data_IF_882961768351
#
_entry.id   IF_882961768351
#
_cell.length_a   1.000
_cell.length_b   1.000
_cell.length_c   1.000
_cell.angle_alpha   90.00
_cell.angle_beta   90.00
_cell.angle_gamma   90.00
#
_symmetry.space_group_name_H-M   'P 1'
#
loop_
_entity.id
_entity.type
_entity.pdbx_description
1 polymer ?
#
# COMPACT_ATOMS: atom_id res chain seq x y z
N UNK A 1 11.65 -21.41 -27.47
CA UNK A 1 11.70 -20.67 -27.54
C UNK A 1 11.93 -20.45 -27.17
N UNK A 2 11.44 -20.62 -27.45
CA UNK A 2 11.58 -19.87 -26.90
C UNK A 2 11.17 -19.07 -26.94
N UNK A 3 11.32 -19.06 -27.09
CA UNK A 3 11.35 -18.54 -27.22
C UNK A 3 11.08 -18.12 -27.22
N UNK A 4 10.44 -18.30 -27.66
CA UNK A 4 10.25 -17.50 -27.31
C UNK A 4 9.36 -16.90 -26.69
N UNK A 5 9.33 -17.51 -27.42
CA UNK A 5 8.86 -16.15 -27.31
C UNK A 5 8.36 -16.00 -26.62
N UNK A 6 7.97 -15.81 -26.91
CA UNK A 6 7.42 -15.10 -26.83
C UNK A 6 7.04 -14.38 -26.52
N UNK A 7 6.67 -14.22 -26.15
CA UNK A 7 6.94 -13.02 -26.42
C UNK A 7 6.89 -12.32 -25.80
N UNK A 8 6.81 -12.02 -26.11
CA UNK A 8 6.90 -10.58 -25.50
C UNK A 8 6.22 -9.69 -25.33
N UNK A 9 5.16 -10.23 -26.05
CA UNK A 9 3.83 -9.26 -25.54
C UNK A 9 3.52 -9.32 -24.14
N UNK A 10 3.96 -10.10 -23.43
CA UNK A 10 3.52 -10.01 -21.82
C UNK A 10 4.89 -9.41 -20.85
N UNK A 11 5.82 -9.40 -21.97
CA UNK A 11 7.16 -9.61 -20.94
C UNK A 11 7.23 -7.93 -20.44
N UNK A 12 6.94 -6.63 -20.86
CA UNK A 12 7.72 -5.35 -20.10
C UNK A 12 6.67 -5.04 -19.13
N UNK A 13 5.63 -5.92 -19.24
CA UNK A 13 4.46 -5.50 -17.78
C UNK A 13 5.07 -6.26 -16.66
N UNK A 14 5.36 -7.41 -17.17
CA UNK A 14 5.99 -8.73 -15.86
C UNK A 14 6.75 -8.61 -15.02
N UNK A 15 7.57 -7.33 -15.59
CA UNK A 15 9.11 -6.85 -14.97
C UNK A 15 8.66 -5.62 -13.93
N UNK A 16 7.65 -5.16 -14.45
CA UNK A 16 6.85 -3.28 -13.68
C UNK A 16 6.89 -4.11 -11.95
N UNK A 17 7.51 -3.76 -11.06
CA UNK A 17 7.00 -3.80 -9.72
C UNK A 17 5.49 -2.96 -9.26
N UNK A 18 5.11 -3.63 -8.82
CA UNK A 18 3.46 -2.98 -8.56
C UNK A 18 3.59 -2.43 -6.94
N UNK A 19 3.17 -1.16 -6.62
CA UNK A 19 2.84 -0.68 -5.26
C UNK A 19 1.48 0.10 -5.68
N UNK A 20 1.54 -0.58 -4.28
CA UNK A 20 -0.16 0.04 -3.69
C UNK A 20 -0.47 1.21 -2.24
N UNK A 21 -1.19 1.90 -2.59
CA UNK A 21 -0.94 2.82 -1.54
C UNK A 21 -2.51 3.15 -1.15
N UNK A 22 -2.75 2.80 0.79
CA UNK A 22 -4.09 2.52 1.16
C UNK A 22 -3.93 2.93 2.47
N UNK A 23 -5.48 3.31 3.20
CA UNK A 23 -5.04 3.85 3.88
C UNK A 23 -5.68 2.60 4.52
N UNK A 24 -5.47 2.88 5.74
CA UNK A 24 -5.82 1.59 7.01
C UNK A 24 -7.20 2.10 7.81
N UNK A 25 -8.15 1.33 7.94
CA UNK A 25 -9.37 2.01 8.91
C UNK A 25 -9.82 0.35 9.14
N UNK A 26 -11.04 0.74 9.78
CA UNK A 26 -11.57 -0.51 10.59
C UNK A 26 -11.84 -1.73 9.34
N UNK A 27 -12.27 -1.48 8.41
CA UNK A 27 -12.59 -2.25 7.28
C UNK A 27 -11.25 -2.89 6.40
N UNK A 28 -10.24 -3.47 7.19
CA UNK A 28 -9.37 -4.13 6.14
C UNK A 28 -9.24 -5.05 5.73
N UNK A 29 -10.27 -5.80 5.08
CA UNK A 29 -11.01 -6.34 3.88
C UNK A 29 -10.18 -5.25 2.68
N UNK A 30 -10.94 -4.40 2.91
CA UNK A 30 -10.83 -3.60 1.79
C UNK A 30 -9.23 -2.78 1.59
N UNK A 31 -8.53 -3.28 2.25
CA UNK A 31 -7.38 -3.35 1.85
C UNK A 31 -6.26 -4.77 1.28
N UNK A 32 -6.76 -5.30 2.11
CA UNK A 32 -6.20 -6.43 1.82
C UNK A 32 -6.76 -7.51 0.58
N UNK A 33 -7.95 -7.41 0.34
CA UNK A 33 -8.45 -8.06 -0.97
C UNK A 33 -7.99 -7.25 -2.15
N UNK A 34 -7.83 -6.33 -2.19
CA UNK A 34 -7.44 -5.75 -3.57
C UNK A 34 -5.23 -6.28 -3.77
N UNK A 35 -5.11 -5.90 -2.83
CA UNK A 35 -3.06 -6.04 -2.60
C UNK A 35 -2.86 -7.37 -3.27
N UNK A 36 -4.22 -8.38 -2.96
CA UNK A 36 -3.73 -10.42 -3.18
C UNK A 36 -4.10 -10.25 -4.37
N UNK A 37 -5.93 -9.43 -5.06
CA UNK A 37 -6.15 -9.45 -6.25
C UNK A 37 -4.83 -9.13 -7.14
N UNK A 38 -4.51 -8.07 -7.09
CA UNK A 38 -3.25 -7.06 -7.67
C UNK A 38 -2.19 -7.91 -7.50
N UNK A 39 -1.77 -8.58 -6.88
CA UNK A 39 -0.41 -9.13 -6.40
C UNK A 39 0.51 -8.56 -6.53
N UNK A 40 0.14 -7.66 -5.29
CA UNK A 40 1.17 -6.26 -5.27
C UNK A 40 2.71 -6.89 -4.89
N UNK A 41 3.55 -5.88 -5.01
CA UNK A 41 4.67 -6.26 -4.61
C UNK A 41 5.27 -5.51 -3.54
N UNK A 42 5.20 -4.15 -3.41
CA UNK A 42 5.24 -3.00 -2.24
C UNK A 42 3.86 -2.55 -1.65
N UNK A 43 3.43 -2.84 -0.63
CA UNK A 43 2.00 -1.69 -0.19
C UNK A 43 2.89 -1.06 0.82
N UNK A 44 2.50 0.67 1.19
CA UNK A 44 2.49 1.68 1.66
C UNK A 44 0.97 1.74 2.27
N UNK A 45 1.16 1.57 3.62
CA UNK A 45 0.08 1.65 4.49
C UNK A 45 -0.06 3.31 5.19
N UNK A 46 -1.07 3.66 4.97
CA UNK A 46 -1.27 5.02 5.39
C UNK A 46 -2.30 4.81 6.87
N UNK A 47 -1.87 5.09 8.26
CA UNK A 47 -2.76 4.73 9.52
C UNK A 47 -2.68 5.80 10.64
N UNK A 48 -3.68 6.08 11.02
CA UNK A 48 -3.50 7.26 12.23
C UNK A 48 -3.23 6.76 13.32
N UNK A 49 -1.97 7.36 14.27
CA UNK A 49 -1.28 6.91 15.31
C UNK A 49 -2.27 7.93 16.42
N UNK A 50 -2.99 7.63 17.34
CA UNK A 50 -2.99 8.39 18.76
C UNK A 50 -1.72 8.51 19.43
N UNK A 51 -2.02 9.76 20.02
CA UNK A 51 -1.26 10.20 21.54
C UNK A 51 -0.93 9.03 21.75
N UNK A 52 0.43 8.79 22.50
CA UNK A 52 0.61 7.48 22.98
C UNK A 52 0.05 7.11 24.34
N UNK A 53 0.09 8.37 24.87
CA UNK A 53 -0.65 8.68 26.45
C UNK A 53 -1.30 8.49 26.46
N UNK A 54 -2.65 7.89 25.37
CA UNK A 54 -4.01 7.70 25.39
C UNK A 54 -4.00 6.00 25.42
N UNK A 55 -4.39 5.71 26.55
CA UNK A 55 -4.67 4.06 26.58
C UNK A 55 -5.73 3.17 25.21
N UNK A 56 -6.64 3.86 24.79
CA UNK A 56 -6.41 3.22 23.56
C UNK A 56 -6.48 3.56 22.05
N UNK A 57 -5.96 2.35 21.74
CA UNK A 57 -5.19 2.46 20.26
C UNK A 57 -5.75 1.49 19.34
N UNK A 58 -7.23 1.95 19.07
CA UNK A 58 -7.92 0.73 18.22
C UNK A 58 -7.17 0.49 17.21
N UNK A 59 -6.98 2.02 16.24
CA UNK A 59 -6.03 2.09 15.04
C UNK A 59 -5.18 1.49 14.93
N UNK A 60 -4.17 0.83 15.78
CA UNK A 60 -2.68 0.14 15.62
C UNK A 60 -3.51 -1.49 15.70
N UNK A 61 -4.84 -1.91 16.18
CA UNK A 61 -4.98 -3.13 15.91
C UNK A 61 -5.73 -3.43 14.42
N UNK A 62 -6.35 -2.25 14.05
CA UNK A 62 -6.62 -2.86 12.75
C UNK A 62 -5.06 -2.50 11.50
N UNK A 63 -4.10 -1.58 11.75
CA UNK A 63 -3.09 -2.09 11.21
C UNK A 63 -2.55 -3.41 11.43
N UNK A 64 -2.06 -3.98 12.43
CA UNK A 64 -1.36 -4.77 12.75
C UNK A 64 -2.20 -6.30 12.05
N UNK A 65 -3.80 -6.01 12.21
CA UNK A 65 -4.38 -6.68 11.84
C UNK A 65 -4.30 -7.08 10.02
N UNK A 66 -4.42 -6.30 9.09
CA UNK A 66 -3.73 -5.83 7.91
C UNK A 66 -2.54 -6.76 7.88
N UNK A 67 -1.43 -5.85 8.10
CA UNK A 67 -0.21 -6.81 8.44
C UNK A 67 -0.20 -7.78 8.14
N UNK A 68 -0.87 -8.72 9.45
CA UNK A 68 -0.59 -10.17 9.67
C UNK A 68 -1.52 -10.51 8.39
N UNK A 69 -2.44 -10.40 8.14
CA UNK A 69 -3.42 -10.66 6.87
C UNK A 69 -2.55 -10.63 5.49
N UNK A 70 -2.24 -9.86 5.50
CA UNK A 70 -0.94 -9.46 3.93
C UNK A 70 0.17 -10.37 4.21
N UNK A 71 0.85 -10.45 5.49
CA UNK A 71 1.49 -11.80 5.53
C UNK A 71 1.71 -12.83 5.24
N UNK A 72 0.13 -13.01 5.55
CA UNK A 72 -0.54 -14.84 5.62
C UNK A 72 -0.82 -15.09 4.01
N UNK A 73 -1.24 -14.05 3.38
CA UNK A 73 -1.44 -14.13 1.82
C UNK A 73 -0.32 -13.81 0.67
N UNK A 74 0.52 -13.34 1.35
CA UNK A 74 1.67 -12.89 0.20
C UNK A 74 3.03 -12.71 1.58
N UNK A 75 3.49 -14.00 1.42
CA UNK A 75 4.24 -13.58 2.64
C UNK A 75 5.67 -12.61 1.87
N UNK A 76 5.96 -12.86 0.76
CA UNK A 76 7.01 -11.65 0.21
C UNK A 76 6.63 -10.17 0.30
N UNK A 77 5.50 -9.87 0.38
CA UNK A 77 5.33 -8.57 -0.19
C UNK A 77 5.60 -7.67 1.27
N UNK A 78 6.52 -6.61 0.32
CA UNK A 78 7.30 -5.39 1.13
C UNK A 78 6.50 -4.29 1.88
N UNK A 79 6.08 -3.72 3.21
CA UNK A 79 5.27 -3.57 3.40
C UNK A 79 5.91 -2.15 4.34
N UNK A 80 5.58 -0.92 3.71
CA UNK A 80 6.20 0.30 4.28
C UNK A 80 4.74 0.79 4.89
N UNK A 81 5.26 1.22 6.16
CA UNK A 81 4.41 1.52 7.40
C UNK A 81 4.23 3.64 7.16
N UNK A 82 3.15 4.03 7.18
CA UNK A 82 3.38 5.25 7.30
C UNK A 82 2.36 5.92 8.52
N UNK A 83 2.64 5.84 9.58
CA UNK A 83 2.69 6.24 11.02
C UNK A 83 2.95 7.51 10.98
N UNK A 84 2.17 8.64 11.22
CA UNK A 84 2.30 9.61 11.96
C UNK A 84 1.09 10.31 12.33
N UNK A 85 1.15 10.91 11.01
CA UNK A 85 0.12 12.09 11.32
C UNK A 85 -1.57 11.50 11.01
N UNK A 86 -2.57 12.27 11.10
CA UNK A 86 -3.40 11.37 10.87
C UNK A 86 -3.95 11.78 9.90
N UNK A 87 -4.82 10.82 8.94
CA UNK A 87 -5.09 10.36 7.91
C UNK A 87 -6.10 11.42 7.48
N UNK A 88 -7.26 12.08 8.72
CA UNK A 88 -7.56 12.61 8.63
C UNK A 88 -7.17 14.57 8.30
N UNK A 89 -5.81 14.72 8.14
CA UNK A 89 -5.36 16.08 7.66
C UNK A 89 -5.22 15.48 5.93
N UNK A 90 -5.74 15.66 4.82
CA UNK A 90 -6.01 15.78 3.46
C UNK A 90 -4.51 16.57 3.03
N UNK A 91 -4.31 17.52 3.95
CA UNK A 91 -2.98 18.03 2.92
C UNK A 91 -1.82 17.65 3.44
N UNK A 92 -1.84 17.19 4.13
CA UNK A 92 -0.25 16.26 4.94
C UNK A 92 -0.36 15.07 4.41
N UNK A 93 -1.28 14.21 4.29
CA UNK A 93 -1.60 13.33 3.59
C UNK A 93 -1.29 13.08 1.96
N UNK A 94 -1.94 13.83 1.39
CA UNK A 94 -1.64 13.88 0.13
C UNK A 94 0.18 14.87 0.03
N UNK A 95 0.69 15.35 0.81
CA UNK A 95 2.11 15.71 0.39
C UNK A 95 2.69 14.42 0.71
N UNK A 96 3.01 13.80 1.95
CA UNK A 96 3.17 12.88 2.59
C UNK A 96 2.99 11.23 0.55
N UNK A 97 1.70 11.06 0.72
CA UNK A 97 1.56 10.34 -0.36
C UNK A 97 2.37 10.67 -1.97
N UNK A 98 2.74 12.07 -2.24
CA UNK A 98 3.42 12.67 -3.37
C UNK A 98 4.99 12.58 -3.31
N UNK A 99 5.28 12.82 -1.78
CA UNK A 99 6.79 12.34 -1.81
C UNK A 99 7.54 10.81 -1.75
N UNK A 100 6.23 9.92 -1.41
CA UNK A 100 6.72 9.08 -1.44
C UNK A 100 5.93 8.33 -2.73
N UNK A 101 5.83 8.66 -3.79
CA UNK A 101 5.91 8.54 -5.05
C UNK A 101 6.35 8.61 -5.61
N UNK A 102 7.17 9.90 -5.76
CA UNK A 102 8.44 10.36 -5.78
C UNK A 102 9.70 9.70 -6.09
N UNK A 103 9.68 8.75 -4.41
CA UNK A 103 10.66 8.18 -3.64
C UNK A 103 10.67 6.84 -4.60
N UNK A 104 9.54 6.29 -4.86
CA UNK A 104 9.54 5.16 -5.38
C UNK A 104 9.63 4.82 -6.65
N UNK A 105 9.45 6.10 -7.33
CA UNK A 105 9.61 6.41 -8.39
C UNK A 105 11.07 6.40 -9.02
N UNK A 106 11.43 7.21 -7.99
CA UNK A 106 13.06 7.15 -8.50
C UNK A 106 13.94 5.59 -7.86
N UNK A 107 13.74 5.33 -7.33
CA UNK A 107 14.39 3.84 -6.77
C UNK A 107 13.99 2.63 -7.48
N UNK A 108 12.83 2.61 -8.37
CA UNK A 108 12.46 1.57 -8.92
C UNK A 108 12.58 2.18 -10.56
N UNK A 109 12.06 3.30 -10.80
CA UNK A 109 12.37 3.72 -11.96
C UNK A 109 10.69 3.98 -12.62
N UNK A 110 10.41 2.96 -13.20
CA UNK A 110 8.99 3.03 -13.66
C UNK A 110 7.91 1.77 -12.67
N UNK A 111 7.92 1.96 -11.50
CA UNK A 111 6.60 1.66 -10.93
C UNK A 111 5.47 1.33 -11.55
N UNK A 112 4.35 0.26 -11.41
CA UNK A 112 3.07 0.68 -11.86
C UNK A 112 2.54 1.29 -10.32
N UNK A 113 2.19 2.19 -9.97
CA UNK A 113 1.19 2.46 -8.49
C UNK A 113 -0.50 2.29 -8.94
N UNK A 114 -0.94 2.11 -7.93
CA UNK A 114 -1.72 1.73 -7.15
C UNK A 114 -2.60 2.29 -6.43
N UNK A 115 -3.55 2.99 -6.22
CA UNK A 115 -4.19 4.03 -5.15
C UNK A 115 -5.31 3.27 -5.11
N UNK A 116 -5.65 3.18 -3.36
CA UNK A 116 -6.81 2.20 -3.18
C UNK A 116 -7.05 2.95 -2.43
N UNK A 117 -8.90 3.47 -2.47
CA UNK A 117 -9.02 4.46 -1.91
C UNK A 117 -10.58 4.10 -1.13
N UNK A 118 -10.31 2.71 -1.56
CA UNK A 118 -11.63 1.67 -0.78
C UNK A 118 -12.04 2.29 0.20
N UNK A 119 -10.79 2.46 1.37
CA UNK A 119 -10.83 1.80 2.70
C UNK A 119 -10.25 3.35 3.27
N UNK A 120 -10.24 4.50 2.53
CA UNK A 120 -9.78 5.57 3.37
C UNK A 120 -10.91 7.04 3.36
N UNK A 121 -10.31 7.94 3.77
CA UNK A 121 -11.52 9.57 3.62
C UNK A 121 -11.42 9.35 2.31
N UNK A 122 -12.98 10.33 2.10
CA UNK A 122 -13.37 10.01 1.03
C UNK A 122 -12.69 11.09 0.25
N UNK A 123 -11.40 12.08 0.78
CA UNK A 123 -10.66 13.06 -0.05
C UNK A 123 -9.54 12.06 -0.31
N UNK A 124 -9.44 10.91 -0.18
CA UNK A 124 -8.16 9.76 -0.81
C UNK A 124 -8.25 9.40 -1.86
#
# INVERSE_FOLDING_TARGET
MNLLVSPMWSKPVQNSIRIMYACVSFETVMVVEPAVRYNVDEIHLFHYVRDPSQSDNVYSEFYDEVVSRLRASMPTIRIVEHASDPIYNFQKMLRCLLTSIEEVKTAYGDPEILINSSAGPSEF
#
